data_IF_321128181572
#
_entry.id   IF_321128181572
#
_cell.length_a   1.000
_cell.length_b   1.000
_cell.length_c   1.000
_cell.angle_alpha   90.00
_cell.angle_beta   90.00
_cell.angle_gamma   90.00
#
_symmetry.space_group_name_H-M   'P 1'
#
loop_
_entity.id
_entity.type
_entity.pdbx_description
1 polymer ?
#
# COMPACT_ATOMS: atom_id res chain seq x y z
N UNK A 1 6.88 -8.16 -0.93
CA UNK A 1 5.48 -7.54 -1.53
C UNK A 1 4.82 -9.39 -1.60
N UNK A 2 3.49 -9.45 -1.39
CA UNK A 2 2.46 -10.34 -1.55
C UNK A 2 2.80 -10.87 -3.29
N UNK A 3 2.66 -9.80 -4.13
CA UNK A 3 2.80 -10.03 -5.43
C UNK A 3 4.25 -10.83 -5.84
N UNK A 4 5.23 -10.43 -5.56
CA UNK A 4 6.81 -11.51 -5.49
C UNK A 4 7.64 -12.64 -4.29
N UNK A 5 6.64 -13.18 -4.05
CA UNK A 5 7.11 -14.08 -2.62
C UNK A 5 7.12 -15.14 -3.65
N UNK A 6 6.94 -15.43 -4.71
CA UNK A 6 6.90 -16.94 -5.59
C UNK A 6 7.79 -16.71 -6.43
N UNK A 7 8.49 -15.61 -6.54
CA UNK A 7 9.63 -15.08 -7.41
C UNK A 7 9.45 -15.36 -9.12
N UNK A 8 8.13 -14.69 -9.52
CA UNK A 8 7.14 -14.78 -10.81
C UNK A 8 8.55 -14.48 -11.74
N UNK A 9 8.68 -16.06 -12.97
CA UNK A 9 9.73 -15.98 -14.15
C UNK A 9 8.87 -15.57 -15.25
N UNK A 10 7.66 -14.68 -15.18
CA UNK A 10 7.04 -14.11 -16.15
C UNK A 10 6.55 -13.58 -16.03
N UNK A 11 5.36 -12.42 -17.01
CA UNK A 11 4.70 -11.50 -17.04
C UNK A 11 3.49 -12.25 -16.77
N UNK A 12 3.28 -13.43 -16.85
CA UNK A 12 1.68 -13.92 -16.97
C UNK A 12 1.82 -14.32 -15.96
N UNK A 13 2.76 -15.02 -15.42
CA UNK A 13 2.60 -15.43 -13.49
C UNK A 13 2.64 -14.01 -12.94
N UNK A 14 3.26 -12.97 -13.27
CA UNK A 14 3.62 -11.87 -12.19
C UNK A 14 1.93 -10.85 -12.22
N UNK A 15 1.22 -11.10 -13.65
CA UNK A 15 -0.07 -10.39 -13.57
C UNK A 15 -1.05 -11.25 -12.94
N UNK A 16 -1.33 -12.91 -12.70
CA UNK A 16 -2.07 -13.12 -12.04
C UNK A 16 -1.53 -13.29 -10.41
N UNK A 17 -0.09 -13.07 -9.98
CA UNK A 17 -0.13 -12.50 -8.53
C UNK A 17 -0.18 -11.33 -8.26
N UNK A 18 -0.79 -10.45 -8.83
CA UNK A 18 -1.13 -9.13 -9.13
C UNK A 18 -2.42 -9.00 -8.59
N UNK A 19 -3.39 -9.63 -10.06
CA UNK A 19 -4.65 -10.37 -9.55
C UNK A 19 -4.89 -10.59 -8.35
N UNK A 20 -4.47 -11.71 -7.81
CA UNK A 20 -4.42 -12.42 -6.80
C UNK A 20 -3.97 -11.49 -5.37
N UNK A 21 -3.37 -10.70 -5.30
CA UNK A 21 -3.31 -9.84 -4.31
C UNK A 21 -3.92 -9.08 -3.91
N UNK A 22 -4.47 -8.22 -5.52
CA UNK A 22 -5.50 -7.43 -5.39
C UNK A 22 -6.85 -8.34 -4.64
N UNK A 23 -7.31 -9.15 -4.68
CA UNK A 23 -8.09 -9.74 -4.21
C UNK A 23 -8.21 -9.87 -2.88
N UNK A 24 -7.20 -10.21 -2.25
CA UNK A 24 -6.77 -10.27 -0.71
C UNK A 24 -6.66 -8.95 -0.08
N UNK A 25 -6.71 -7.97 -0.94
CA UNK A 25 -7.07 -6.75 0.21
C UNK A 25 -8.35 -6.45 0.99
N UNK A 26 -7.94 -6.74 2.02
CA UNK A 26 -9.49 -6.28 3.20
C UNK A 26 -10.05 -5.29 2.86
N UNK A 27 -11.34 -5.32 2.77
CA UNK A 27 -12.06 -4.29 2.00
C UNK A 27 -12.21 -3.05 3.29
N UNK A 28 -11.54 -3.46 4.77
CA UNK A 28 -11.51 -2.05 5.50
C UNK A 28 -9.96 -1.45 5.68
N UNK A 29 -9.11 -2.09 4.89
CA UNK A 29 -8.01 -1.38 4.64
C UNK A 29 -7.98 -0.26 3.95
N UNK A 30 -8.99 -0.10 2.78
CA UNK A 30 -9.01 1.19 2.04
C UNK A 30 -9.63 2.47 3.04
N UNK A 31 -10.53 1.92 4.03
CA UNK A 31 -11.01 3.07 5.03
C UNK A 31 -9.80 3.19 5.79
N UNK A 32 -9.01 2.33 6.60
CA UNK A 32 -7.63 2.81 7.20
C UNK A 32 -6.83 3.26 6.39
N UNK A 33 -6.81 3.87 5.02
CA UNK A 33 -6.02 4.58 3.99
C UNK A 33 -6.35 6.25 4.64
N UNK A 34 -7.58 5.93 3.95
CA UNK A 34 -8.27 7.08 3.43
C UNK A 34 -8.57 7.72 5.14
N UNK A 35 -8.82 7.25 6.72
CA UNK A 35 -8.60 8.00 7.44
C UNK A 35 -7.33 8.01 7.88
N UNK A 36 -5.99 7.57 7.46
CA UNK A 36 -4.96 7.77 7.72
C UNK A 36 -4.69 9.24 7.20
N UNK A 37 -5.01 9.54 5.82
CA UNK A 37 -4.88 10.93 5.13
C UNK A 37 -4.83 12.13 6.02
N UNK A 38 -5.73 12.30 6.81
CA UNK A 38 -6.08 13.25 8.13
C UNK A 38 -4.36 13.56 9.06
N UNK A 39 -3.84 12.12 9.04
CA UNK A 39 -2.65 12.14 9.95
C UNK A 39 -1.56 12.54 9.11
N UNK A 40 -1.61 12.08 8.30
CA UNK A 40 -0.09 12.43 7.36
C UNK A 40 -0.20 14.06 6.94
N UNK A 41 -1.60 14.53 6.39
CA UNK A 41 -1.18 16.07 6.72
C UNK A 41 -0.83 17.07 7.63
N UNK A 42 -1.60 16.45 8.92
CA UNK A 42 -0.81 17.05 10.23
C UNK A 42 0.56 16.37 10.08
N UNK A 43 0.92 15.53 9.92
CA UNK A 43 2.15 14.98 10.17
C UNK A 43 3.60 16.02 9.14
N UNK A 44 3.02 16.37 7.87
CA UNK A 44 3.75 17.21 6.85
C UNK A 44 3.70 18.75 7.40
N UNK A 45 2.81 19.10 7.84
CA UNK A 45 2.55 20.38 8.40
C UNK A 45 3.59 20.48 9.35
N UNK A 46 3.81 19.91 10.63
CA UNK A 46 4.26 19.30 11.30
C UNK A 46 5.39 19.42 11.05
N UNK A 47 6.46 18.35 10.04
CA UNK A 47 7.76 18.63 9.79
C UNK A 47 8.02 19.15 8.37
N UNK A 48 6.95 20.53 8.26
CA UNK A 48 7.55 21.76 7.80
C UNK A 48 7.83 20.58 6.38
N UNK A 49 7.20 20.59 5.24
CA UNK A 49 7.28 19.48 4.39
C UNK A 49 8.33 18.34 4.18
N UNK A 50 8.80 17.94 5.41
CA UNK A 50 10.09 17.34 5.72
C UNK A 50 9.10 15.78 5.28
N UNK A 51 10.62 14.69 5.49
CA UNK A 51 9.71 12.81 4.93
C UNK A 51 8.91 12.74 5.83
N UNK A 52 7.56 11.81 4.97
CA UNK A 52 6.79 11.18 6.17
C UNK A 52 7.20 9.88 6.34
N UNK A 53 7.86 9.21 8.00
CA UNK A 53 7.48 8.00 8.25
C UNK A 53 6.50 7.22 7.28
N UNK A 54 6.70 5.98 7.38
CA UNK A 54 5.98 4.91 6.61
C UNK A 54 4.58 5.21 8.10
N UNK A 55 3.37 5.40 7.22
CA UNK A 55 2.19 5.83 7.85
C UNK A 55 1.14 4.85 7.08
N UNK A 56 0.22 4.25 7.92
CA UNK A 56 -0.21 3.21 7.21
C UNK A 56 -1.63 3.17 6.16
#
# INVERSE_FOLDING_TARGET
TQVYTNKPQSTDVLKVNITQAIAQIQPDLCGRIIENWTTRIRATVRSRGGHLNDVI
#
